data_IF_724368441731
#
_entry.id   IF_724368441731
#
_cell.length_a   1.000
_cell.length_b   1.000
_cell.length_c   1.000
_cell.angle_alpha   90.00
_cell.angle_beta   90.00
_cell.angle_gamma   90.00
#
_symmetry.space_group_name_H-M   'P 1'
#
loop_
_entity.id
_entity.type
_entity.pdbx_description
1 polymer ?
#
# COMPACT_ATOMS: atom_id res chain seq x y z
N UNK A 1 -13.72 -7.79 30.97
CA UNK A 1 -14.45 -8.26 29.81
C UNK A 1 -13.78 -8.63 28.51
N UNK A 2 -13.99 -9.30 28.12
CA UNK A 2 -13.09 -9.47 26.59
C UNK A 2 -13.61 -8.80 25.90
N UNK A 3 -13.07 -7.47 25.39
CA UNK A 3 -13.34 -6.58 24.24
C UNK A 3 -13.40 -7.54 23.26
N UNK A 4 -14.52 -7.90 22.42
CA UNK A 4 -14.27 -8.12 20.85
C UNK A 4 -13.52 -7.55 20.67
N UNK A 5 -12.22 -7.86 19.71
CA UNK A 5 -11.40 -7.46 18.92
C UNK A 5 -11.72 -7.95 17.46
N UNK A 6 -11.89 -6.87 16.48
CA UNK A 6 -12.46 -7.32 15.33
C UNK A 6 -11.49 -8.30 14.83
N UNK A 7 -12.20 -8.83 14.17
CA UNK A 7 -11.11 -10.30 13.35
C UNK A 7 -10.05 -9.63 12.95
N UNK A 8 -9.09 -9.58 13.29
CA UNK A 8 -8.14 -8.66 12.67
C UNK A 8 -8.04 -8.78 11.18
N UNK A 9 -8.35 -9.54 10.08
CA UNK A 9 -8.28 -9.98 8.67
C UNK A 9 -9.46 -8.17 8.65
N UNK A 10 -10.46 -8.48 9.03
CA UNK A 10 -11.85 -7.39 8.63
C UNK A 10 -11.37 -6.27 8.54
N UNK A 11 -10.36 -5.98 10.39
CA UNK A 11 -10.32 -4.63 10.57
C UNK A 11 -8.76 -4.12 9.66
N UNK A 12 -7.86 -5.13 9.21
CA UNK A 12 -6.81 -4.78 7.90
C UNK A 12 -7.87 -4.60 6.41
N UNK A 13 -8.73 -5.50 6.40
CA UNK A 13 -9.49 -4.81 4.82
C UNK A 13 -10.06 -3.64 4.67
N UNK A 14 -10.55 -3.54 5.91
CA UNK A 14 -11.21 -2.41 6.10
C UNK A 14 -9.99 -1.07 5.95
N UNK A 15 -9.32 -1.13 6.69
CA UNK A 15 -7.99 0.39 7.13
C UNK A 15 -7.30 0.48 5.51
N UNK A 16 -6.97 -1.14 4.68
CA UNK A 16 -6.52 -0.39 3.13
C UNK A 16 -7.10 -0.87 2.27
N UNK A 17 -8.57 -0.40 2.55
CA UNK A 17 -9.73 -0.91 1.26
C UNK A 17 -9.14 0.33 0.10
N UNK A 18 -9.05 1.46 -0.08
CA UNK A 18 -9.00 2.19 -0.95
C UNK A 18 -7.34 2.07 -1.82
N UNK A 19 -6.20 1.76 -0.44
CA UNK A 19 -5.08 1.42 -0.96
C UNK A 19 -5.14 0.04 -2.07
N UNK A 20 -5.75 -0.84 -1.43
CA UNK A 20 -6.02 -2.55 -2.15
C UNK A 20 -6.73 -2.41 -3.50
N UNK A 21 -7.88 -1.61 -3.43
CA UNK A 21 -8.41 -1.04 -4.79
C UNK A 21 -7.19 -0.43 -5.55
N UNK A 22 -7.07 0.14 -5.28
CA UNK A 22 -5.58 1.37 -6.11
C UNK A 22 -4.67 0.46 -6.76
N UNK A 23 -4.35 -0.58 -5.70
CA UNK A 23 -2.86 -1.84 -6.18
C UNK A 23 -3.17 -2.51 -7.26
N UNK A 24 -4.58 -3.19 -6.70
CA UNK A 24 -5.84 -4.22 -7.48
C UNK A 24 -6.08 -3.59 -8.83
N UNK A 25 -6.36 -2.35 -9.30
CA UNK A 25 -6.54 -1.78 -10.45
C UNK A 25 -5.55 -1.99 -11.74
N UNK A 26 -3.68 -2.46 -11.14
CA UNK A 26 -3.09 -2.44 -12.18
C UNK A 26 -2.77 -4.24 -12.01
N UNK A 27 -3.93 -5.09 -11.81
CA UNK A 27 -3.45 -6.28 -12.04
C UNK A 27 -3.20 -6.99 -13.14
N UNK A 28 -3.13 -6.36 -13.90
CA UNK A 28 -2.78 -7.23 -15.36
C UNK A 28 -1.38 -5.86 -16.13
N UNK A 29 -1.00 -5.58 -15.03
CA UNK A 29 0.37 -4.58 -15.39
C UNK A 29 1.30 -5.58 -15.53
N UNK A 30 2.50 -5.92 -16.05
CA UNK A 30 3.53 -6.81 -16.22
C UNK A 30 4.44 -6.58 -14.81
N UNK A 31 4.32 -5.75 -14.08
CA UNK A 31 4.87 -5.44 -12.80
C UNK A 31 4.22 -5.73 -11.48
N UNK A 32 3.09 -6.13 -11.81
CA UNK A 32 1.99 -6.48 -10.77
C UNK A 32 2.07 -7.35 -9.55
N UNK A 33 2.42 -8.74 -9.73
CA UNK A 33 3.20 -9.27 -8.77
C UNK A 33 4.53 -8.86 -7.76
N UNK A 34 5.29 -7.73 -8.43
CA UNK A 34 6.09 -7.30 -7.25
C UNK A 34 5.23 -6.11 -6.66
N UNK A 35 4.65 -5.45 -7.25
CA UNK A 35 3.76 -4.24 -6.63
C UNK A 35 2.86 -5.17 -5.38
N UNK A 36 2.19 -5.77 -5.83
CA UNK A 36 1.73 -6.55 -4.52
C UNK A 36 2.44 -7.11 -3.72
N UNK A 37 3.67 -7.48 -3.73
CA UNK A 37 4.15 -8.22 -2.85
C UNK A 37 4.53 -6.53 -2.58
N UNK A 38 5.24 -6.00 -3.16
CA UNK A 38 5.45 -4.53 -1.96
C UNK A 38 4.49 -4.02 -1.24
N UNK A 39 3.27 -3.97 -2.05
CA UNK A 39 2.31 -3.32 -1.34
C UNK A 39 1.73 -4.16 0.38
N UNK A 40 2.12 -5.47 0.07
CA UNK A 40 1.94 -6.51 1.18
C UNK A 40 2.70 -6.43 2.28
N UNK A 41 3.92 -6.21 2.18
CA UNK A 41 5.18 -5.59 2.85
C UNK A 41 4.76 -4.73 3.52
N UNK A 42 4.45 -3.40 2.90
CA UNK A 42 4.48 -2.22 3.58
C UNK A 42 3.25 -2.27 4.73
N UNK A 43 2.16 -2.79 4.37
CA UNK A 43 0.83 -2.79 5.23
C UNK A 43 1.68 -3.58 6.57
N UNK A 44 2.19 -5.30 5.95
CA UNK A 44 3.13 -5.57 7.37
C UNK A 44 3.71 -4.52 8.44
N UNK A 45 4.80 -3.75 7.68
CA UNK A 45 5.57 -2.50 8.18
C UNK A 45 4.53 -1.63 9.09
N UNK A 46 3.67 -1.35 8.44
CA UNK A 46 2.55 0.16 8.92
C UNK A 46 1.95 -0.74 10.10
N UNK A 47 1.92 -1.79 10.28
CA UNK A 47 0.91 -2.73 11.23
C UNK A 47 2.12 -3.11 12.33
N UNK A 48 3.87 -2.90 12.35
CA UNK A 48 4.48 -3.01 13.14
C UNK A 48 5.03 -1.84 13.56
N UNK A 49 6.13 -1.70 14.43
CA UNK A 49 7.05 -0.57 15.11
C UNK A 49 8.03 -0.26 14.48
N UNK A 50 8.68 1.39 15.18
CA UNK A 50 9.83 2.04 14.68
C UNK A 50 9.52 2.66 13.33
N UNK A 51 10.91 2.45 12.40
CA UNK A 51 11.12 3.22 11.36
C UNK A 51 10.43 2.66 10.03
N UNK A 52 10.28 0.98 10.51
CA UNK A 52 9.91 0.12 8.98
C UNK A 52 8.07 0.75 8.98
N UNK A 53 7.46 0.98 10.13
CA UNK A 53 5.83 1.16 10.20
C UNK A 53 5.90 2.73 9.40
N UNK A 54 6.66 4.16 9.89
CA UNK A 54 6.36 5.18 9.08
C UNK A 54 6.69 4.87 7.45
N UNK A 55 7.64 4.06 7.27
CA UNK A 55 7.65 4.19 5.82
C UNK A 55 6.84 3.40 4.88
N UNK A 56 5.67 2.36 5.79
CA UNK A 56 4.92 1.47 5.17
C UNK A 56 3.57 2.59 5.32
N UNK A 57 3.65 3.48 5.90
CA UNK A 57 2.14 4.32 6.46
C UNK A 57 2.33 5.26 5.34
N UNK A 58 3.91 5.95 4.85
CA UNK A 58 4.22 6.66 4.07
C UNK A 58 3.95 6.22 2.80
N UNK A 59 4.55 4.85 2.15
CA UNK A 59 3.90 4.32 0.89
C UNK A 59 2.38 4.24 0.65
N UNK A 60 2.03 3.73 1.70
CA UNK A 60 0.27 3.16 1.37
C UNK A 60 -0.58 4.88 1.58
N UNK A 61 -0.21 5.86 2.37
CA UNK A 61 -0.92 7.28 2.01
C UNK A 61 -0.91 7.58 0.63
N UNK A 62 0.62 7.67 0.01
CA UNK A 62 0.88 8.26 -1.36
C UNK A 62 0.07 7.37 -2.62
N UNK A 63 0.21 6.01 -2.16
CA UNK A 63 -0.98 5.64 -3.26
C UNK A 63 -2.31 5.52 -2.99
N UNK A 64 -2.97 5.62 -1.83
CA UNK A 64 -3.89 6.34 -1.38
C UNK A 64 -4.20 7.72 -2.30
N UNK A 65 -3.45 8.82 -2.58
CA UNK A 65 -3.62 10.03 -2.50
C UNK A 65 -3.28 10.32 -4.15
N UNK A 66 -2.56 9.50 -4.75
CA UNK A 66 -1.50 9.87 -5.77
C UNK A 66 -2.82 9.24 -7.18
N UNK A 67 -3.02 10.39 -8.22
CA UNK A 67 -3.69 9.51 -9.67
C UNK A 67 -3.41 8.43 -10.01
N UNK A 68 -3.92 7.21 -10.32
CA UNK A 68 -3.99 6.15 -11.30
C UNK A 68 -2.99 6.10 -12.24
N UNK A 69 -3.11 7.22 -12.78
CA UNK A 69 -2.00 7.89 -14.02
C UNK A 69 -0.89 7.80 -13.71
N UNK A 70 -0.70 8.55 -12.46
CA UNK A 70 0.63 9.04 -11.57
C UNK A 70 1.29 7.52 -11.01
N UNK A 71 0.52 6.86 -10.62
CA UNK A 71 1.11 5.02 -10.24
C UNK A 71 0.93 4.10 -11.59
N UNK A 72 0.59 4.64 -12.54
CA UNK A 72 0.99 3.81 -14.10
C UNK A 72 2.21 4.15 -14.62
N UNK A 73 2.40 5.91 -14.36
CA UNK A 73 3.99 6.14 -14.94
C UNK A 73 4.83 5.79 -13.98
N UNK A 74 4.73 5.55 -12.69
CA UNK A 74 5.72 5.12 -11.64
C UNK A 74 6.12 3.99 -11.97
N UNK A 75 4.79 2.86 -12.45
CA UNK A 75 5.15 1.36 -12.45
C UNK A 75 6.06 1.39 -13.96
N UNK A 76 5.36 2.39 -14.89
CA UNK A 76 6.36 2.18 -16.07
C UNK A 76 8.16 3.18 -15.78
N UNK A 77 8.25 3.70 -14.57
CA UNK A 77 9.88 4.24 -15.19
C UNK A 77 9.88 5.89 -15.65
N UNK A 78 8.31 6.23 -15.98
CA UNK A 78 8.27 7.61 -16.29
C UNK A 78 8.16 8.22 -15.23
N UNK A 79 8.29 8.48 -13.71
CA UNK A 79 8.23 9.71 -12.75
C UNK A 79 9.05 8.45 -11.89
N UNK A 80 8.72 8.72 -10.45
CA UNK A 80 9.62 8.34 -9.30
C UNK A 80 8.25 8.62 -7.81
N UNK A 81 8.00 7.46 -7.77
CA UNK A 81 6.78 7.55 -6.43
C UNK A 81 7.88 7.77 -4.86
N UNK A 82 8.84 7.60 -5.24
CA UNK A 82 9.92 8.13 -3.80
C UNK A 82 10.58 9.15 -3.83
N UNK A 83 10.73 10.12 -3.03
CA UNK A 83 11.42 11.54 -2.52
C UNK A 83 13.18 10.82 -2.76
N UNK A 84 13.58 11.72 -3.67
CA UNK A 84 14.74 12.12 -3.90
C UNK A 84 14.84 12.80 -2.37
N UNK A 85 15.56 11.95 -1.38
CA UNK A 85 16.06 12.48 -0.16
C UNK A 85 16.57 13.72 -0.21
#
# INVERSE_FOLDING_TARGET
>A
MKGIMPDHKEWRKKRYKIFNEKINYFKDHPKYEWLRKYADDAMNANEGFGYLMIKGADFIERIEKMPLEYIRDWLNGKNKLEWTT
#
